data_IF_889784795799
#
_entry.id   IF_889784795799
#
_cell.length_a   1.000
_cell.length_b   1.000
_cell.length_c   1.000
_cell.angle_alpha   90.00
_cell.angle_beta   90.00
_cell.angle_gamma   90.00
#
_symmetry.space_group_name_H-M   'P 1'
#
loop_
_entity.id
_entity.type
_entity.pdbx_description
1 polymer ?
#
# COMPACT_ATOMS: atom_id res chain seq x y z
N UNK A 1 -21.17 -19.70 11.99
CA UNK A 1 -20.54 -19.79 12.60
C UNK A 1 -18.79 -18.99 12.37
N UNK A 2 -18.42 -17.41 12.43
CA UNK A 2 -17.71 -16.98 11.80
C UNK A 2 -15.97 -17.65 13.02
N UNK A 3 -15.56 -18.00 12.17
CA UNK A 3 -14.21 -18.35 11.78
C UNK A 3 -13.40 -17.36 11.89
N UNK A 4 -12.72 -16.83 12.76
CA UNK A 4 -11.75 -15.58 12.22
C UNK A 4 -10.04 -15.91 12.37
N UNK A 5 -9.77 -16.99 13.15
CA UNK A 5 -8.25 -17.28 12.96
C UNK A 5 -8.10 -19.38 13.09
N UNK A 6 -7.28 -19.25 11.84
CA UNK A 6 -6.64 -21.17 12.12
C UNK A 6 -5.82 -21.43 13.32
N UNK A 7 -5.73 -23.07 13.31
CA UNK A 7 -4.83 -22.97 14.10
C UNK A 7 -2.94 -22.91 12.92
N UNK A 8 -3.43 -22.40 11.97
CA UNK A 8 -1.65 -22.75 10.88
C UNK A 8 -2.10 -21.33 10.11
N UNK A 9 -0.96 -20.82 9.98
CA UNK A 9 -1.12 -19.54 8.92
C UNK A 9 -1.76 -19.73 7.30
N UNK A 10 -2.64 -18.88 7.43
CA UNK A 10 -3.71 -18.58 5.99
C UNK A 10 -3.23 -19.03 4.70
N UNK A 11 -2.11 -18.97 4.47
CA UNK A 11 -1.58 -18.99 3.24
C UNK A 11 -1.19 -20.22 2.90
N UNK A 12 -0.94 -21.19 3.86
CA UNK A 12 -1.08 -22.82 3.96
C UNK A 12 -2.46 -23.30 3.80
N UNK A 13 -3.47 -22.37 3.69
CA UNK A 13 -4.68 -22.89 3.60
C UNK A 13 -5.51 -22.73 2.36
N UNK A 14 -6.30 -23.78 1.71
CA UNK A 14 -7.50 -23.33 0.35
C UNK A 14 -8.66 -22.39 0.56
N UNK A 15 -8.43 -21.51 1.90
CA UNK A 15 -9.24 -20.17 2.37
C UNK A 15 -8.68 -18.91 1.59
N UNK A 16 -9.42 -18.30 0.31
CA UNK A 16 -9.30 -17.22 -0.01
C UNK A 16 -8.85 -15.66 0.66
N UNK A 17 -9.48 -16.20 2.57
CA UNK A 17 -9.88 -15.00 2.89
C UNK A 17 -9.21 -15.57 4.43
N UNK A 18 -8.97 -14.46 5.15
CA UNK A 18 -8.70 -14.22 6.80
C UNK A 18 -10.60 -13.65 7.41
N UNK A 19 -10.80 -14.86 8.05
CA UNK A 19 -12.27 -15.18 8.50
C UNK A 19 -13.89 -15.30 7.73
N UNK A 20 -13.81 -16.27 7.80
CA UNK A 20 -15.32 -16.48 6.95
C UNK A 20 -16.40 -17.14 8.17
N UNK A 21 -17.63 -16.83 7.10
CA UNK A 21 -18.26 -17.96 7.68
C UNK A 21 -18.96 -19.14 7.45
N UNK A 22 -18.74 -20.06 8.19
CA UNK A 22 -19.30 -21.69 8.11
C UNK A 22 -20.51 -21.49 7.96
N UNK A 23 -21.18 -21.93 6.81
CA UNK A 23 -22.12 -21.53 6.05
C UNK A 23 -23.23 -22.73 5.84
N UNK A 24 -22.72 -23.77 5.55
CA UNK A 24 -22.89 -25.37 5.53
C UNK A 24 -21.84 -26.54 5.84
N UNK A 25 -22.49 -28.08 5.87
CA UNK A 25 -21.55 -28.73 6.48
C UNK A 25 -20.32 -28.95 5.80
N UNK A 26 -20.42 -29.09 4.37
CA UNK A 26 -19.36 -29.55 3.43
C UNK A 26 -17.96 -28.50 4.37
N UNK A 27 -18.34 -26.98 4.04
CA UNK A 27 -16.97 -26.32 4.70
C UNK A 27 -16.48 -26.29 5.98
N UNK A 28 -18.10 -26.91 7.09
CA UNK A 28 -17.30 -27.49 8.51
C UNK A 28 -16.56 -28.59 8.45
N UNK A 29 -16.65 -29.54 7.32
CA UNK A 29 -15.90 -31.00 6.85
C UNK A 29 -14.60 -30.23 6.70
N UNK A 30 -14.50 -29.73 5.67
CA UNK A 30 -13.30 -29.08 5.45
C UNK A 30 -12.54 -28.42 6.65
N UNK A 31 -12.74 -27.72 7.46
CA UNK A 31 -12.29 -26.60 8.55
C UNK A 31 -11.90 -27.70 9.56
N UNK A 32 -12.96 -29.02 9.36
CA UNK A 32 -12.45 -30.37 10.48
C UNK A 32 -11.46 -31.61 10.41
N UNK A 33 -10.97 -31.25 8.89
CA UNK A 33 -9.99 -32.07 8.33
C UNK A 33 -8.51 -31.32 8.37
N UNK A 34 -8.77 -29.57 8.39
CA UNK A 34 -7.44 -29.27 7.84
C UNK A 34 -7.24 -29.05 9.25
N UNK A 35 -7.96 -28.49 10.11
CA UNK A 35 -7.70 -27.48 11.46
C UNK A 35 -7.44 -28.18 12.63
N UNK A 36 -7.37 -28.05 13.50
CA UNK A 36 -7.44 -29.03 14.86
C UNK A 36 -8.28 -28.63 15.91
N UNK A 37 -8.10 -27.07 15.97
CA UNK A 37 -8.80 -25.91 16.05
C UNK A 37 -9.08 -24.51 15.26
N UNK A 38 -9.96 -23.95 16.10
CA UNK A 38 -10.19 -22.55 15.38
C UNK A 38 -10.67 -21.51 16.03
N UNK A 39 -10.23 -20.35 15.80
CA UNK A 39 -10.83 -18.82 16.58
C UNK A 39 -12.40 -18.78 16.08
N UNK A 40 -12.83 -18.28 16.84
CA UNK A 40 -14.47 -17.99 15.98
C UNK A 40 -15.00 -16.46 17.12
N UNK A 41 -15.06 -15.60 15.80
CA UNK A 41 -15.82 -14.22 16.69
C UNK A 41 -17.38 -14.09 16.55
N UNK A 42 -17.97 -14.16 17.92
CA UNK A 42 -18.87 -14.16 17.85
C UNK A 42 -19.18 -12.67 18.06
N UNK A 43 -19.25 -12.01 17.50
CA UNK A 43 -19.85 -10.29 16.60
C UNK A 43 -20.31 -10.40 15.60
N UNK A 44 -19.18 -11.44 15.05
CA UNK A 44 -19.51 -11.52 13.49
C UNK A 44 -20.53 -12.51 12.93
N UNK A 45 -20.29 -13.42 14.10
CA UNK A 45 -21.37 -14.93 14.09
C UNK A 45 -22.77 -14.48 13.87
N UNK A 46 -23.53 -15.45 12.88
CA UNK A 46 -24.85 -15.53 12.77
C UNK A 46 -25.79 -16.53 13.60
N UNK A 47 -26.77 -16.54 14.05
CA UNK A 47 -27.79 -17.36 15.07
C UNK A 47 -27.69 -16.85 16.08
N UNK A 48 -29.07 -17.17 16.44
CA UNK A 48 -29.65 -16.85 18.28
C UNK A 48 -28.70 -17.59 18.91
N UNK A 49 -27.66 -18.36 18.75
CA UNK A 49 -26.92 -18.75 19.79
C UNK A 49 -25.71 -17.84 20.16
N UNK A 50 -26.04 -16.74 18.83
CA UNK A 50 -24.24 -15.88 18.96
C UNK A 50 -24.61 -14.63 19.12
N UNK A 51 -25.85 -14.23 19.34
CA UNK A 51 -26.00 -12.44 19.54
C UNK A 51 -25.39 -11.95 20.53
N UNK A 52 -24.92 -10.35 20.16
CA UNK A 52 -24.52 -9.58 21.45
C UNK A 52 -25.43 -8.79 21.66
N UNK A 53 -25.56 -8.77 23.23
CA UNK A 53 -27.25 -7.70 23.80
C UNK A 53 -27.35 -6.24 22.93
N UNK A 54 -28.28 -5.40 22.70
CA UNK A 54 -28.31 -4.52 21.51
C UNK A 54 -28.41 -3.23 22.42
N UNK A 55 -27.94 -1.99 22.15
CA UNK A 55 -27.47 -1.12 22.51
C UNK A 55 -28.57 0.17 21.74
N UNK A 56 -29.66 1.57 22.99
CA UNK A 56 -30.36 1.71 22.17
C UNK A 56 -29.62 3.01 21.82
N UNK A 57 -30.56 3.96 20.63
CA UNK A 57 -29.92 5.15 20.29
C UNK A 57 -30.89 6.37 20.76
N UNK A 58 -30.19 7.41 21.59
CA UNK A 58 -30.93 8.87 21.54
C UNK A 58 -30.53 10.00 20.70
N UNK A 59 -31.42 10.62 20.45
CA UNK A 59 -31.68 11.39 18.94
C UNK A 59 -30.91 12.70 19.05
N UNK A 60 -31.01 13.48 18.54
CA UNK A 60 -30.56 14.95 17.83
C UNK A 60 -31.59 15.93 17.46
N UNK A 61 -30.93 17.41 18.36
CA UNK A 61 -31.56 18.15 17.62
C UNK A 61 -31.25 19.24 17.12
N UNK A 62 -31.56 19.82 16.36
CA UNK A 62 -31.62 21.60 16.24
C UNK A 62 -30.73 22.23 14.97
N UNK A 63 -30.85 22.27 13.34
CA UNK A 63 -30.13 23.01 12.69
C UNK A 63 -30.52 24.84 13.11
N UNK A 64 -29.13 25.15 12.89
CA UNK A 64 -29.06 27.22 12.95
C UNK A 64 -27.96 27.30 12.25
N UNK A 65 -28.87 28.83 10.83
CA UNK A 65 -27.80 29.25 9.96
C UNK A 65 -27.59 30.53 10.41
N UNK A 66 -26.25 30.73 10.04
CA UNK A 66 -25.75 32.29 10.33
C UNK A 66 -24.36 31.93 8.76
N UNK A 67 -24.93 33.03 7.75
CA UNK A 67 -24.63 34.07 6.86
C UNK A 67 -22.98 34.34 6.71
N UNK A 68 -22.46 34.49 5.68
CA UNK A 68 -21.83 34.95 4.84
C UNK A 68 -21.36 36.26 4.70
N UNK A 69 -19.91 36.75 5.24
CA UNK A 69 -19.35 38.02 4.96
C UNK A 69 -18.02 37.85 4.04
N UNK A 70 -17.29 38.71 3.09
CA UNK A 70 -16.67 38.88 2.34
C UNK A 70 -15.04 39.42 3.13
N UNK A 71 -13.90 38.72 2.67
CA UNK A 71 -12.67 39.06 2.66
C UNK A 71 -11.88 38.90 1.71
N UNK A 72 -11.48 40.21 1.51
CA UNK A 72 -10.47 40.08 0.18
C UNK A 72 -8.97 40.55 0.75
N UNK A 73 -7.62 40.02 0.10
CA UNK A 73 -6.39 40.84 0.33
C UNK A 73 -5.42 39.82 0.21
N UNK A 74 -4.99 40.24 -0.49
CA UNK A 74 -2.84 40.49 -0.48
C UNK A 74 -2.36 38.86 -0.90
N UNK A 75 -1.59 38.97 -2.19
CA UNK A 75 -0.70 38.17 -2.54
C UNK A 75 0.78 38.17 -1.61
N UNK A 76 0.92 37.46 -0.80
CA UNK A 76 2.29 36.69 -0.47
C UNK A 76 2.52 35.54 -1.24
N UNK A 77 3.53 35.21 -2.34
CA UNK A 77 3.70 33.32 -2.34
C UNK A 77 4.30 33.29 -1.24
N UNK A 78 3.32 31.97 -0.54
CA UNK A 78 3.77 31.60 0.28
C UNK A 78 4.17 29.52 -0.45
N UNK A 79 4.47 29.04 0.61
CA UNK A 79 5.23 27.33 0.09
C UNK A 79 3.83 26.76 -0.42
N UNK A 80 3.56 26.39 -1.14
CA UNK A 80 2.38 25.48 -1.85
C UNK A 80 1.54 24.83 -0.91
N UNK A 81 0.36 25.60 -0.41
CA UNK A 81 -0.32 25.05 0.26
C UNK A 81 -0.82 23.58 -0.12
N UNK A 82 -0.57 22.59 0.78
CA UNK A 82 -0.51 21.19 0.43
C UNK A 82 -1.94 20.48 0.03
N UNK A 83 -3.04 21.47 0.63
CA UNK A 83 -4.04 21.33 0.19
C UNK A 83 -5.12 22.08 -0.98
N UNK A 84 -3.57 23.16 -1.67
CA UNK A 84 -3.97 23.62 -2.65
C UNK A 84 -3.73 22.99 -3.68
N UNK A 85 -2.44 22.54 -3.58
CA UNK A 85 -2.80 21.48 -4.51
C UNK A 85 -2.64 20.64 -5.00
N UNK A 86 -3.31 20.02 -3.36
CA UNK A 86 -4.59 18.53 -3.58
C UNK A 86 -5.94 19.04 -4.36
N UNK A 87 -6.89 20.58 -4.08
CA UNK A 87 -7.53 21.11 -4.51
C UNK A 87 -7.42 21.24 -6.22
N UNK A 88 -5.87 21.62 -6.60
CA UNK A 88 -6.20 21.73 -7.84
C UNK A 88 -6.05 20.28 -8.70
N UNK A 89 -5.41 19.36 -8.17
CA UNK A 89 -5.72 17.77 -8.29
C UNK A 89 -6.90 17.21 -8.59
N UNK A 90 -8.36 17.75 -7.98
CA UNK A 90 -9.42 17.82 -8.20
C UNK A 90 -9.98 18.25 -9.16
N UNK A 91 -9.41 19.58 -9.55
CA UNK A 91 -10.08 19.98 -11.03
C UNK A 91 -9.96 19.96 -12.02
N UNK A 92 -9.01 18.38 -12.17
CA UNK A 92 -9.30 17.89 -13.45
C UNK A 92 -7.94 18.81 -14.25
N UNK A 93 -7.18 19.17 -14.10
CA UNK A 93 -6.36 20.91 -14.71
C UNK A 93 -4.70 20.91 -14.35
N UNK A 94 -4.18 19.63 -15.47
CA UNK A 94 -3.10 19.74 -16.23
C UNK A 94 -2.89 18.88 -17.46
N UNK A 95 -4.19 19.20 -18.23
CA UNK A 95 -3.97 19.29 -19.22
C UNK A 95 -3.69 20.29 -20.51
N UNK A 96 -2.21 20.38 -20.64
CA UNK A 96 -1.90 20.58 -21.83
C UNK A 96 -1.74 22.44 -21.58
N UNK A 97 -0.56 23.13 -21.16
CA UNK A 97 -0.02 23.94 -21.54
C UNK A 97 1.33 23.97 -21.80
N UNK A 98 1.82 23.68 -22.86
CA UNK A 98 3.66 23.86 -23.57
C UNK A 98 3.20 25.21 -23.74
N UNK A 99 4.34 25.88 -22.58
CA UNK A 99 4.89 27.34 -23.23
C UNK A 99 6.30 26.73 -22.76
N UNK A 100 7.01 26.37 -24.09
CA UNK A 100 8.69 26.35 -23.62
C UNK A 100 9.22 27.74 -23.32
N UNK A 101 9.66 27.43 -21.84
CA UNK A 101 10.92 28.09 -21.48
C UNK A 101 12.42 26.58 -21.20
N UNK A 102 13.14 26.80 -21.58
CA UNK A 102 14.41 25.76 -21.85
C UNK A 102 15.18 26.38 -20.42
N UNK A 103 15.22 25.73 -19.67
CA UNK A 103 16.16 26.09 -18.69
C UNK A 103 17.49 25.39 -18.80
N UNK A 104 18.25 26.76 -18.96
CA UNK A 104 20.15 26.48 -19.28
C UNK A 104 20.51 25.65 -18.09
N UNK A 105 20.78 24.83 -18.00
CA UNK A 105 21.47 23.71 -17.06
C UNK A 105 22.86 23.53 -17.37
N UNK A 106 23.87 24.57 -17.12
CA UNK A 106 25.16 24.81 -17.42
C UNK A 106 25.94 23.61 -16.64
N UNK A 107 26.84 23.19 -17.60
CA UNK A 107 27.95 21.80 -17.09
C UNK A 107 28.54 22.51 -15.71
N UNK A 108 28.09 21.52 -14.62
CA UNK A 108 29.34 21.71 -13.95
C UNK A 108 29.19 20.05 -13.34
N UNK A 109 30.17 19.32 -13.06
CA UNK A 109 30.18 17.74 -12.44
C UNK A 109 30.49 18.59 -10.92
N UNK A 110 29.64 18.04 -9.92
CA UNK A 110 30.25 17.88 -8.44
C UNK A 110 28.80 16.99 -7.90
N UNK A 111 29.21 15.91 -7.35
CA UNK A 111 28.60 15.09 -6.27
C UNK A 111 27.29 15.05 -5.81
N UNK A 112 26.45 15.08 -6.33
CA UNK A 112 24.89 15.16 -6.12
C UNK A 112 24.73 14.32 -4.70
N UNK A 113 24.64 15.15 -3.41
CA UNK A 113 23.92 14.84 -2.01
C UNK A 113 22.82 15.36 -2.75
N UNK A 114 21.75 14.16 -2.87
CA UNK A 114 20.21 14.69 -3.12
C UNK A 114 19.36 15.60 -1.99
N UNK A 115 19.62 16.88 -2.22
CA UNK A 115 18.64 17.67 -1.31
C UNK A 115 17.19 17.04 -1.03
N UNK A 116 16.86 16.84 0.14
CA UNK A 116 15.33 16.30 0.68
C UNK A 116 14.59 17.19 0.22
N UNK A 117 13.65 16.62 -0.49
CA UNK A 117 12.44 17.75 -0.97
C UNK A 117 11.43 17.36 0.01
N UNK A 118 10.62 18.94 0.04
CA UNK A 118 9.51 18.68 1.24
C UNK A 118 8.32 17.98 0.70
N UNK A 119 7.65 17.14 1.09
CA UNK A 119 6.41 16.11 0.81
C UNK A 119 5.90 16.84 -0.58
N UNK A 120 5.13 17.66 0.23
CA UNK A 120 4.13 18.74 -0.59
C UNK A 120 4.59 18.86 -2.16
N UNK A 121 6.14 19.31 -2.54
CA UNK A 121 6.92 19.87 -3.83
C UNK A 121 6.86 18.40 -4.55
N UNK A 122 7.58 17.24 -3.82
CA UNK A 122 7.41 15.95 -4.39
C UNK A 122 6.29 15.25 -4.88
N UNK A 123 4.90 15.26 -4.42
CA UNK A 123 3.72 14.82 -4.73
C UNK A 123 3.64 15.64 -5.53
N UNK A 124 3.56 17.20 -5.79
CA UNK A 124 3.07 18.05 -6.87
C UNK A 124 4.04 17.30 -8.63
N UNK A 125 5.20 16.83 -8.16
CA UNK A 125 6.35 16.15 -9.51
C UNK A 125 6.07 14.79 -10.03
N UNK A 126 5.76 14.06 -8.46
CA UNK A 126 5.64 12.87 -9.01
C UNK A 126 4.14 12.28 -9.12
N UNK A 127 3.05 13.11 -9.45
CA UNK A 127 1.50 12.48 -9.56
C UNK A 127 1.90 12.25 -10.99
N UNK A 128 2.14 13.41 -11.98
CA UNK A 128 2.49 12.99 -13.33
C UNK A 128 2.74 11.52 -14.06
N UNK A 129 4.14 11.39 -12.96
CA UNK A 129 4.72 10.14 -13.41
C UNK A 129 3.66 8.93 -12.96
N UNK A 130 3.01 9.07 -11.57
CA UNK A 130 1.78 8.02 -11.31
C UNK A 130 1.08 7.83 -12.66
N UNK A 131 0.47 8.84 -12.79
CA UNK A 131 -0.54 9.17 -14.31
C UNK A 131 -0.28 8.22 -15.38
N UNK A 132 0.99 8.25 -15.67
CA UNK A 132 2.32 7.65 -16.61
C UNK A 132 1.93 6.48 -16.59
N UNK A 133 2.84 6.08 -15.40
CA UNK A 133 2.82 4.55 -14.59
C UNK A 133 1.68 3.56 -15.04
N UNK A 134 0.33 4.40 -14.68
CA UNK A 134 -0.80 3.62 -14.77
C UNK A 134 -1.26 3.36 -16.42
N UNK A 135 -0.68 4.35 -16.94
CA UNK A 135 -1.28 4.23 -18.16
C UNK A 135 -0.39 3.37 -19.13
N UNK A 136 0.76 3.47 -18.80
CA UNK A 136 1.88 2.11 -19.32
C UNK A 136 1.72 0.71 -18.57
N UNK A 137 0.98 0.77 -17.44
CA UNK A 137 0.25 -0.79 -16.98
C UNK A 137 -0.88 -0.78 -18.13
N UNK A 138 -2.03 -0.26 -17.77
CA UNK A 138 -3.15 -0.68 -18.90
C UNK A 138 -2.65 -0.60 -20.29
N UNK A 139 -2.45 -0.20 -21.21
CA UNK A 139 -1.18 -0.37 -22.44
C UNK A 139 -0.99 -2.08 -22.09
N UNK A 140 0.12 -2.18 -21.11
CA UNK A 140 0.58 -3.58 -21.11
C UNK A 140 -0.68 -4.76 -20.72
N UNK A 141 -1.11 -4.45 -20.24
CA UNK A 141 -2.54 -5.33 -20.25
C UNK A 141 -3.30 -5.38 -21.22
N UNK A 142 -3.51 -4.08 -22.10
CA UNK A 142 -3.90 -4.45 -23.91
C UNK A 142 -3.04 -4.95 -24.78
N UNK A 143 -1.97 -4.83 -24.60
CA UNK A 143 -0.68 -5.60 -25.58
C UNK A 143 -1.01 -7.19 -25.34
N UNK A 144 -1.12 -7.72 -23.63
CA UNK A 144 -0.59 -9.18 -23.31
C UNK A 144 -1.82 -9.42 -23.73
N UNK A 145 -3.40 -8.81 -23.69
CA UNK A 145 -4.64 -9.48 -23.83
C UNK A 145 -4.69 -9.60 -25.62
N UNK A 146 -4.16 -8.61 -26.05
CA UNK A 146 -4.11 -8.81 -27.53
C UNK A 146 -2.94 -10.04 -28.23
N UNK A 147 -2.40 -10.38 -27.44
CA UNK A 147 -1.44 -11.67 -27.84
C UNK A 147 0.02 -10.82 -28.25
N UNK A 148 0.10 -9.83 -28.14
CA UNK A 148 1.02 -8.74 -28.21
C UNK A 148 2.32 -8.82 -27.27
N UNK A 149 3.64 -8.21 -27.49
CA UNK A 149 4.61 -8.46 -26.75
C UNK A 149 4.75 -6.82 -26.12
N UNK A 150 4.79 -6.95 -24.77
CA UNK A 150 4.57 -5.78 -24.08
C UNK A 150 6.00 -4.51 -24.36
N UNK A 151 5.55 -3.21 -24.31
CA UNK A 151 7.13 -2.53 -24.49
C UNK A 151 7.39 -1.64 -22.84
N UNK A 152 8.54 -2.81 -22.41
CA UNK A 152 9.54 -2.59 -21.46
C UNK A 152 10.21 -1.63 -20.90
N UNK A 153 10.45 -1.06 -22.61
CA UNK A 153 11.35 0.69 -22.64
C UNK A 153 10.38 1.31 -21.84
N UNK A 154 8.80 1.50 -22.19
CA UNK A 154 8.40 2.26 -21.26
C UNK A 154 8.25 2.34 -20.08
N UNK A 155 7.83 0.73 -19.55
CA UNK A 155 8.06 0.92 -18.02
C UNK A 155 9.58 1.23 -17.91
N UNK A 156 10.55 0.80 -18.17
CA UNK A 156 11.72 1.72 -17.50
C UNK A 156 11.89 2.71 -17.60
N UNK A 157 11.44 3.85 -18.29
CA UNK A 157 11.40 5.11 -18.26
C UNK A 157 10.37 5.74 -17.18
N UNK A 158 9.64 4.87 -17.20
CA UNK A 158 8.87 6.04 -15.99
C UNK A 158 9.38 5.29 -14.24
N UNK A 159 9.66 4.00 -14.66
CA UNK A 159 10.51 3.50 -13.34
C UNK A 159 11.39 3.84 -12.90
N UNK A 160 12.54 4.46 -13.92
CA UNK A 160 13.54 5.44 -13.51
C UNK A 160 13.42 7.05 -13.03
N UNK A 161 11.84 7.64 -13.31
CA UNK A 161 11.04 8.68 -12.81
C UNK A 161 10.64 8.41 -11.13
N UNK A 162 10.68 7.25 -10.99
CA UNK A 162 9.66 7.23 -9.64
C UNK A 162 11.21 6.83 -9.05
N UNK A 163 12.17 5.80 -8.93
CA UNK A 163 13.63 5.79 -8.20
C UNK A 163 13.81 7.22 -8.11
N UNK A 164 14.16 8.20 -9.44
CA UNK A 164 14.46 9.55 -8.82
C UNK A 164 13.65 9.84 -7.94
N UNK A 165 12.15 9.90 -7.71
CA UNK A 165 11.70 10.75 -6.83
C UNK A 165 11.41 9.65 -5.37
N UNK A 166 11.60 8.46 -5.70
CA UNK A 166 11.94 7.59 -4.23
C UNK A 166 13.62 8.20 -3.48
N UNK A 167 14.11 8.62 -4.36
CA UNK A 167 15.39 9.26 -3.70
C UNK A 167 15.56 10.75 -2.95
N UNK A 168 14.68 11.19 -3.50
CA UNK A 168 14.47 12.70 -3.20
C UNK A 168 13.55 12.68 -1.64
N UNK A 169 12.10 12.37 -1.69
CA UNK A 169 11.08 11.46 -0.82
C UNK A 169 10.86 10.43 -1.19
N UNK A 170 10.77 9.31 -0.73
CA UNK A 170 10.02 7.97 -0.74
C UNK A 170 8.63 8.66 0.32
N UNK A 171 8.44 9.23 0.80
CA UNK A 171 6.76 9.39 1.05
C UNK A 171 6.22 9.80 0.64
N UNK A 172 6.32 10.58 -0.90
CA UNK A 172 5.40 11.03 -1.31
C UNK A 172 4.93 9.70 -2.44
N UNK A 173 5.59 8.75 -2.97
CA UNK A 173 5.81 8.06 -3.70
C UNK A 173 4.51 7.01 -2.74
N UNK A 174 4.83 7.02 -1.98
CA UNK A 174 3.81 6.04 -0.85
C UNK A 174 2.34 6.81 -0.77
N UNK A 175 2.71 8.07 -0.40
CA UNK A 175 1.06 8.88 -0.71
C UNK A 175 0.49 8.60 -1.60
N UNK A 176 1.26 8.73 -2.87
CA UNK A 176 0.33 8.64 -3.89
C UNK A 176 -0.44 7.07 -4.50
N UNK A 177 0.17 6.53 -3.96
CA UNK A 177 -0.06 4.91 -4.35
C UNK A 177 -1.20 4.42 -3.28
N UNK A 178 -1.23 4.84 -1.90
CA UNK A 178 -2.60 4.67 -1.57
C UNK A 178 -3.58 5.94 -1.98
N UNK A 179 -3.52 6.84 -2.12
CA UNK A 179 -4.48 7.83 -2.63
C UNK A 179 -5.47 7.56 -3.48
N UNK A 180 -4.19 6.93 -4.77
CA UNK A 180 -5.23 6.44 -5.78
C UNK A 180 -5.94 5.03 -5.70
N UNK A 181 -7.16 4.77 -5.63
CA UNK A 181 -7.91 4.08 -5.75
C UNK A 181 -8.73 4.18 -7.11
N UNK A 182 -8.31 3.39 -8.10
CA UNK A 182 -8.94 2.79 -9.20
C UNK A 182 -10.18 1.61 -8.92
N UNK A 183 -11.21 1.99 -10.32
CA UNK A 183 -11.69 0.24 -10.15
C UNK A 183 -11.20 -1.01 -10.74
N UNK A 184 -9.48 -0.59 -10.54
CA UNK A 184 -8.82 -1.74 -10.99
C UNK A 184 -7.95 -2.21 -10.16
N UNK A 185 -8.36 -2.91 -9.28
CA UNK A 185 -7.23 -3.52 -8.24
C UNK A 185 -5.62 -3.88 -8.70
N UNK A 186 -5.66 -5.20 -9.98
CA UNK A 186 -4.51 -5.19 -10.18
C UNK A 186 -3.33 -4.33 -10.36
N UNK A 187 -3.55 -2.98 -11.17
CA UNK A 187 -2.99 -2.06 -11.66
C UNK A 187 -2.40 -1.05 -10.25
N UNK A 188 -3.49 -1.24 -9.06
CA UNK A 188 -3.18 -0.31 -7.71
C UNK A 188 -2.05 -1.60 -7.13
N UNK A 189 -2.10 -2.79 -7.56
CA UNK A 189 -1.15 -3.32 -6.49
C UNK A 189 0.02 -3.43 -7.26
N UNK A 190 0.29 -3.73 -8.10
CA UNK A 190 1.22 -3.53 -9.36
C UNK A 190 2.27 -2.32 -8.78
N UNK A 191 1.28 -0.93 -8.86
CA UNK A 191 2.06 0.18 -8.62
C UNK A 191 2.40 0.11 -6.80
N UNK A 192 1.96 -0.47 -6.11
CA UNK A 192 1.79 -0.82 -4.91
C UNK A 192 3.02 -1.32 -4.36
N UNK A 193 3.35 -2.62 -4.99
CA UNK A 193 3.68 -3.45 -4.96
C UNK A 193 5.64 -3.20 -5.38
N UNK A 194 5.56 -1.83 -6.59
CA UNK A 194 6.65 -0.96 -6.96
C UNK A 194 6.88 0.00 -6.33
N UNK A 195 6.19 0.65 -5.79
CA UNK A 195 6.48 1.90 -5.04
C UNK A 195 7.19 1.41 -3.13
N UNK A 196 6.78 -0.34 -2.82
CA UNK A 196 7.55 -0.83 -1.53
C UNK A 196 8.47 -1.02 -1.83
N UNK A 197 8.90 -2.26 -2.68
CA UNK A 197 10.02 -2.44 -3.28
C UNK A 197 11.17 -1.78 -3.91
N UNK A 198 11.18 -0.56 -4.22
CA UNK A 198 12.18 0.67 -4.47
C UNK A 198 12.19 1.21 -2.75
N UNK A 199 11.24 1.61 -2.08
CA UNK A 199 11.98 2.21 -1.22
C UNK A 199 12.63 1.38 0.16
N UNK A 200 12.01 -0.10 -0.33
CA UNK A 200 13.02 -1.07 0.66
C UNK A 200 14.42 -1.24 0.09
N UNK A 201 14.22 -1.29 -1.02
CA UNK A 201 15.59 -1.32 -1.61
C UNK A 201 16.57 -0.22 -1.15
N UNK A 202 15.58 1.00 -1.42
CA UNK A 202 16.80 2.63 -1.21
C UNK A 202 16.77 1.93 0.62
N UNK A 203 16.12 1.60 1.68
CA UNK A 203 16.10 1.49 2.96
C UNK A 203 17.61 0.92 3.56
N UNK A 204 17.54 -0.42 2.24
CA UNK A 204 18.65 -1.41 2.46
C UNK A 204 20.18 -1.31 1.72
N UNK A 205 19.98 0.57 1.24
CA UNK A 205 21.47 0.96 0.92
C UNK A 205 21.30 -0.17 -1.00
N UNK A 206 20.77 -0.87 -1.61
CA UNK A 206 20.64 -0.67 -2.73
C UNK A 206 21.09 0.43 -3.86
N UNK A 207 21.97 0.10 -5.13
CA UNK A 207 22.48 1.38 -5.82
C UNK A 207 21.04 1.58 -6.85
N UNK A 208 21.06 2.40 -7.54
CA UNK A 208 19.93 3.07 -7.90
C UNK A 208 19.65 1.73 -9.75
N UNK A 209 20.21 0.98 -9.82
CA UNK A 209 19.94 -0.14 -10.87
C UNK A 209 19.38 -1.15 -10.70
N UNK A 210 19.45 -1.55 -9.54
CA UNK A 210 19.07 -2.30 -8.14
C UNK A 210 17.67 -2.30 -8.23
N UNK A 211 17.28 -0.95 -7.84
CA UNK A 211 16.20 -0.50 -7.41
C UNK A 211 15.51 -0.38 -8.76
N UNK A 212 15.74 0.31 -9.47
CA UNK A 212 14.50 0.36 -10.88
C UNK A 212 14.72 -1.51 -11.19
N UNK A 213 15.31 -2.20 -11.11
CA UNK A 213 15.09 -3.45 -11.59
C UNK A 213 14.00 -4.22 -10.90
N UNK A 214 13.96 -3.49 -9.58
CA UNK A 214 13.11 -4.24 -8.85
C UNK A 214 12.03 -3.58 -8.19
N UNK A 215 11.56 -2.30 -9.05
CA UNK A 215 10.51 -1.41 -9.52
C UNK A 215 9.95 -2.03 -10.35
N UNK A 216 10.80 -2.86 -11.73
CA UNK A 216 10.44 -3.01 -13.01
C UNK A 216 9.52 -4.41 -12.62
N UNK A 217 10.30 -5.39 -11.99
CA UNK A 217 10.01 -6.47 -11.35
C UNK A 217 8.79 -6.37 -10.67
N UNK A 218 8.71 -5.32 -9.85
CA UNK A 218 7.04 -5.00 -8.72
C UNK A 218 5.93 -5.08 -9.53
N UNK A 219 6.24 -3.95 -10.84
CA UNK A 219 5.15 -3.07 -11.74
C UNK A 219 4.31 -4.82 -12.55
N UNK A 220 5.47 -5.57 -12.81
CA UNK A 220 4.93 -6.71 -13.83
C UNK A 220 5.48 -8.16 -13.42
N UNK A 221 5.47 -8.29 -11.88
CA UNK A 221 5.41 -9.92 -11.63
C UNK A 221 4.21 -10.57 -11.86
N UNK A 222 2.73 -9.78 -11.89
CA UNK A 222 1.79 -10.40 -12.00
C UNK A 222 0.81 -10.20 -13.46
N UNK A 223 1.92 -9.91 -14.24
CA UNK A 223 1.08 -9.98 -15.65
C UNK A 223 0.60 -10.73 -16.69
N UNK A 224 0.89 -12.03 -16.00
CA UNK A 224 0.31 -13.37 -16.09
C UNK A 224 -0.67 -13.56 -15.48
N UNK A 225 -1.30 -13.31 -14.76
CA UNK A 225 -2.99 -13.27 -14.08
C UNK A 225 -3.89 -13.26 -15.26
N UNK A 226 -3.34 -12.06 -16.18
CA UNK A 226 -4.26 -12.14 -17.56
C UNK A 226 -4.74 -12.83 -18.25
N UNK A 227 -3.14 -14.20 -18.33
CA UNK A 227 -3.67 -15.49 -18.97
C UNK A 227 -4.58 -16.64 -17.89
N UNK A 228 -4.80 -16.10 -16.81
CA UNK A 228 -5.63 -16.93 -15.98
C UNK A 228 -7.38 -16.63 -16.46
N UNK A 229 -7.89 -17.91 -16.27
CA UNK A 229 -9.14 -18.13 -16.76
C UNK A 229 -9.94 -16.83 -15.23
N UNK A 230 -10.67 -16.36 -15.86
CA UNK A 230 -11.59 -14.81 -15.60
C UNK A 230 -12.74 -15.31 -14.04
N UNK A 231 -12.88 -17.07 -14.06
CA UNK A 231 -13.89 -17.47 -13.06
C UNK A 231 -12.84 -17.63 -12.21
N UNK A 232 -11.27 -17.32 -12.18
CA UNK A 232 -10.32 -18.07 -11.13
C UNK A 232 -10.06 -16.65 -10.23
N UNK A 233 -10.36 -15.44 -10.99
CA UNK A 233 -9.27 -14.09 -11.17
C UNK A 233 -10.92 -13.43 -10.04
N UNK A 234 -12.19 -13.77 -10.42
CA UNK A 234 -13.38 -13.04 -9.74
C UNK A 234 -14.15 -14.30 -8.88
N UNK A 235 -13.06 -15.43 -8.62
CA UNK A 235 -13.54 -16.09 -7.31
C UNK A 235 -13.85 -15.97 -6.33
N UNK A 236 -14.97 -15.22 -5.75
CA UNK A 236 -15.24 -15.23 -3.59
C UNK A 236 -14.95 -16.93 -2.93
N UNK A 237 -14.25 -16.46 -1.63
CA UNK A 237 -14.16 -17.92 -0.93
C UNK A 237 -13.43 -18.07 -1.59
N UNK A 238 -12.44 -19.57 -1.21
CA UNK A 238 -11.41 -20.43 -1.11
C UNK A 238 -10.74 -20.33 -2.29
N UNK A 239 -9.64 -21.12 -2.96
CA UNK A 239 -8.98 -21.90 -4.06
C UNK A 239 -9.21 -22.96 -3.87
N UNK A 240 -9.68 -24.03 -4.65
CA UNK A 240 -9.52 -25.79 -4.50
C UNK A 240 -8.23 -25.53 -4.63
N UNK A 241 -7.26 -27.02 -3.77
CA UNK A 241 -5.95 -27.52 -4.55
C UNK A 241 -5.95 -27.48 -5.91
N UNK A 242 -6.97 -27.66 -7.12
CA UNK A 242 -6.55 -28.10 -8.03
C UNK A 242 -6.48 -26.30 -8.54
N UNK A 243 -7.94 -25.38 -8.51
CA UNK A 243 -7.63 -24.32 -8.65
C UNK A 243 -6.04 -23.37 -8.25
N UNK A 244 -6.11 -23.99 -7.26
CA UNK A 244 -4.46 -23.57 -6.77
C UNK A 244 -3.46 -23.45 -7.29
N UNK A 245 -3.11 -24.69 -7.76
CA UNK A 245 -2.15 -25.61 -9.29
C UNK A 245 -2.50 -24.43 -10.03
N UNK A 246 -3.12 -24.46 -10.89
CA UNK A 246 -3.87 -23.63 -12.16
C UNK A 246 -3.11 -22.13 -11.58
N UNK A 247 -4.07 -21.66 -10.24
CA UNK A 247 -3.40 -20.02 -10.09
C UNK A 247 -2.06 -19.84 -9.97
N UNK A 248 -1.23 -20.73 -9.39
CA UNK A 248 0.53 -20.59 -9.76
C UNK A 248 1.24 -20.51 -10.95
N UNK A 249 0.32 -20.65 -11.76
CA UNK A 249 1.10 -20.87 -13.49
C UNK A 249 1.40 -19.62 -13.80
N UNK A 250 0.68 -18.40 -13.26
CA UNK A 250 0.38 -16.66 -13.13
C UNK A 250 2.34 -16.62 -13.42
N UNK A 251 2.94 -17.23 -12.55
CA UNK A 251 4.24 -16.68 -12.39
C UNK A 251 4.88 -16.99 -13.86
N UNK A 252 4.86 -18.30 -14.25
CA UNK A 252 5.75 -18.82 -15.76
C UNK A 252 4.62 -18.20 -16.82
N UNK A 253 3.70 -17.63 -16.52
CA UNK A 253 3.06 -16.81 -17.34
C UNK A 253 3.72 -15.38 -17.73
N UNK A 254 4.10 -14.94 -16.44
CA UNK A 254 4.68 -13.83 -16.20
C UNK A 254 6.46 -13.38 -16.91
N UNK A 255 6.70 -14.49 -16.48
CA UNK A 255 8.57 -14.56 -17.06
C UNK A 255 8.21 -14.87 -18.37
N UNK A 256 6.76 -15.87 -19.41
CA UNK A 256 7.10 -16.36 -20.82
C UNK A 256 6.57 -15.07 -21.57
N UNK A 257 5.65 -13.62 -21.24
CA UNK A 257 5.59 -12.87 -21.57
C UNK A 257 6.53 -11.93 -21.38
N UNK A 258 7.15 -11.73 -20.44
CA UNK A 258 8.29 -10.80 -20.29
C UNK A 258 9.97 -10.85 -20.99
N UNK A 259 9.86 -12.40 -21.27
CA UNK A 259 11.02 -12.66 -21.29
C UNK A 259 11.27 -13.01 -23.12
N UNK A 260 9.96 -12.12 -23.80
CA UNK A 260 10.14 -11.99 -25.37
C UNK A 260 10.96 -10.66 -25.49
N UNK A 261 10.78 -9.85 -24.43
CA UNK A 261 11.08 -8.39 -24.71
C UNK A 261 12.98 -8.19 -24.68
N UNK A 262 13.79 -7.61 -25.49
CA UNK A 262 14.65 -7.54 -25.39
C UNK A 262 15.41 -6.71 -24.00
N UNK A 263 14.45 -5.74 -23.59
CA UNK A 263 14.61 -5.00 -22.63
C UNK A 263 14.55 -5.81 -20.78
N UNK A 264 14.07 -7.09 -21.15
CA UNK A 264 13.93 -8.20 -19.75
C UNK A 264 15.25 -8.59 -19.80
N UNK A 265 15.76 -7.73 -18.14
CA UNK A 265 16.86 -8.24 -17.97
C UNK A 265 16.89 -9.62 -16.98
N UNK A 266 18.30 -10.72 -17.00
CA UNK A 266 17.81 -11.69 -16.59
C UNK A 266 17.17 -11.62 -14.87
N UNK A 267 18.50 -10.68 -14.36
CA UNK A 267 17.29 -10.03 -13.19
C UNK A 267 16.56 -10.12 -12.77
N UNK A 268 15.35 -9.32 -13.73
CA UNK A 268 14.33 -8.91 -13.57
C UNK A 268 13.69 -10.54 -13.64
N UNK A 269 13.79 -10.88 -14.91
CA UNK A 269 13.11 -12.28 -14.82
C UNK A 269 13.29 -13.30 -13.83
N UNK A 270 14.13 -13.54 -12.87
CA UNK A 270 14.25 -13.89 -11.45
C UNK A 270 13.88 -13.55 -10.32
N UNK A 271 13.65 -12.06 -10.57
CA UNK A 271 13.07 -11.32 -9.20
C UNK A 271 11.20 -12.01 -9.76
N UNK A 272 10.84 -11.92 -11.02
CA UNK A 272 9.07 -12.43 -11.69
C UNK A 272 9.58 -13.60 -11.36
N UNK A 273 10.32 -14.50 -11.29
CA UNK A 273 9.84 -16.10 -11.49
C UNK A 273 10.40 -16.68 -10.14
N UNK A 274 10.77 -15.54 -9.06
CA UNK A 274 10.77 -16.15 -7.83
C UNK A 274 10.44 -15.48 -6.57
N UNK A 275 9.45 -14.62 -6.85
CA UNK A 275 8.85 -13.60 -5.64
C UNK A 275 7.67 -14.43 -5.55
N UNK A 276 7.19 -15.75 -5.39
CA UNK A 276 6.39 -16.48 -4.53
C UNK A 276 6.98 -17.49 -4.01
N UNK A 277 8.62 -17.89 -4.23
CA UNK A 277 9.43 -18.74 -3.37
C UNK A 277 9.74 -18.20 -1.68
N UNK A 278 10.07 -18.93 -1.20
CA UNK A 278 9.94 -19.27 0.55
C UNK A 278 11.31 -19.35 0.88
N UNK A 279 12.10 -18.81 1.53
CA UNK A 279 13.67 -19.32 2.25
C UNK A 279 13.17 -20.98 2.91
N UNK A 280 12.41 -21.06 3.24
CA UNK A 280 12.09 -22.27 3.87
C UNK A 280 11.82 -23.51 2.35
N UNK A 281 12.04 -23.31 1.22
CA UNK A 281 11.27 -23.63 0.04
C UNK A 281 9.99 -24.30 0.31
N UNK A 282 9.02 -23.62 0.96
CA UNK A 282 7.48 -23.85 1.06
C UNK A 282 6.85 -23.20 -0.22
N UNK A 283 7.81 -22.16 -0.82
CA UNK A 283 7.03 -21.24 -2.07
C UNK A 283 7.16 -22.49 -3.45
N UNK A 284 6.75 -21.63 -4.54
CA UNK A 284 6.36 -21.91 -5.95
C UNK A 284 7.34 -20.56 -6.87
N UNK A 285 7.52 -21.19 -8.06
CA UNK A 285 7.07 -22.99 -9.09
C UNK A 285 7.78 -23.78 -8.17
N UNK A 286 9.24 -23.04 -8.20
CA UNK A 286 10.51 -24.10 -7.85
C UNK A 286 10.47 -25.17 -6.73
N UNK A 287 10.51 -24.08 -5.40
CA UNK A 287 10.23 -24.50 -4.23
C UNK A 287 12.29 -24.46 -3.64
N UNK A 288 12.58 -23.20 -4.31
CA UNK A 288 14.08 -22.76 -3.76
C UNK A 288 13.80 -22.44 -2.27
N UNK A 289 15.27 -23.10 -1.69
CA UNK A 289 15.34 -22.42 -0.69
C UNK A 289 16.73 -21.56 -0.25
N UNK A 290 16.72 -21.16 1.23
CA UNK A 290 18.17 -20.52 1.51
C UNK A 290 18.50 -19.96 0.44
N UNK A 291 19.85 -19.51 0.22
CA UNK A 291 20.84 -18.73 -0.95
C UNK A 291 19.90 -19.07 -2.03
N UNK A 292 19.50 -19.91 -2.41
CA UNK A 292 19.06 -19.51 -3.45
C UNK A 292 17.46 -19.19 -4.07
N UNK A 293 16.99 -18.55 -3.61
CA UNK A 293 16.14 -17.88 -3.39
C UNK A 293 16.62 -16.57 -4.25
N UNK A 294 17.96 -16.53 -3.80
CA UNK A 294 18.21 -14.77 -4.07
C UNK A 294 17.43 -13.13 -2.97
N UNK A 295 18.41 -12.41 -2.58
CA UNK A 295 17.81 -11.31 -1.68
C UNK A 295 16.75 -10.55 -2.46
N UNK A 296 16.76 -10.01 -4.06
CA UNK A 296 15.67 -9.20 -4.75
C UNK A 296 14.19 -10.08 -4.86
N UNK A 297 14.68 -11.61 -4.97
CA UNK A 297 13.13 -12.17 -4.96
C UNK A 297 12.46 -12.11 -3.53
N UNK A 298 13.56 -12.33 -2.95
CA UNK A 298 12.81 -12.47 -1.42
C UNK A 298 12.11 -11.18 -0.80
N UNK A 299 13.12 -9.88 -1.30
CA UNK A 299 12.44 -8.44 -1.45
C UNK A 299 10.97 -8.15 -2.20
N UNK A 300 11.14 -8.66 -3.27
CA UNK A 300 9.69 -8.76 -3.80
C UNK A 300 8.60 -9.24 -3.17
N UNK A 301 8.85 -10.93 -2.95
CA UNK A 301 8.11 -11.88 -1.93
C UNK A 301 7.56 -11.09 -0.40
N UNK A 302 8.41 -10.23 0.70
CA UNK A 302 7.93 -9.63 1.12
C UNK A 302 7.20 -8.64 1.09
N UNK A 303 7.45 -7.72 0.14
CA UNK A 303 6.12 -6.58 -0.51
C UNK A 303 5.01 -6.99 -0.57
N UNK A 304 5.11 -8.04 -1.69
CA UNK A 304 3.99 -8.27 -2.77
C UNK A 304 2.78 -8.94 -1.18
N UNK A 305 3.33 -10.07 -0.21
CA UNK A 305 2.73 -10.37 1.13
C UNK A 305 1.98 -8.77 1.41
N UNK A 306 3.12 -7.87 1.93
CA UNK A 306 2.63 -7.10 2.56
C UNK A 306 1.32 -5.73 2.12
N UNK A 307 1.52 -5.71 0.45
CA UNK A 307 0.54 -5.23 -0.22
C UNK A 307 -0.45 -5.48 -0.43
N UNK A 308 -0.52 -6.60 -0.88
CA UNK A 308 -1.82 -7.99 -1.18
C UNK A 308 -2.91 -7.90 0.94
N UNK A 309 -2.36 -7.55 1.72
CA UNK A 309 -2.80 -7.68 3.17
C UNK A 309 -3.55 -6.16 3.10
N UNK A 310 -2.39 -5.16 2.71
CA UNK A 310 -2.85 -3.48 3.28
C UNK A 310 -3.74 -3.15 2.48
N UNK A 311 -4.18 -3.97 1.29
CA UNK A 311 -5.33 -3.43 0.00
C UNK A 311 -6.44 -3.95 0.64
N UNK A 312 -7.84 -2.62 0.13
CA UNK A 312 -9.07 -3.28 0.29
C UNK A 312 -9.23 -4.40 -1.01
N UNK A 313 -9.87 -5.80 -0.78
CA UNK A 313 -9.61 -6.32 -1.97
C UNK A 313 -11.80 -6.43 -2.56
N UNK A 314 -11.99 -6.78 -4.03
CA UNK A 314 -13.55 -6.63 -4.22
C UNK A 314 -14.41 -7.04 -3.31
N UNK A 315 -13.69 -8.19 -2.78
CA UNK A 315 -14.33 -9.36 -1.18
C UNK A 315 -13.76 -9.20 -0.20
N UNK A 316 -12.86 -8.21 0.29
CA UNK A 316 -12.64 -7.93 1.68
C UNK A 316 -11.95 -6.71 2.25
N UNK A 317 -12.17 -6.79 3.23
CA UNK A 317 -11.51 -5.00 4.28
C UNK A 317 -10.00 -5.77 4.20
N UNK A 318 -9.41 -3.81 4.05
CA UNK A 318 -7.98 -3.93 3.96
C UNK A 318 -7.36 -4.28 5.41
N UNK A 319 -6.54 -5.09 5.78
CA UNK A 319 -5.84 -5.24 6.85
C UNK A 319 -5.09 -3.81 7.59
N UNK A 320 -5.16 -3.70 8.60
CA UNK A 320 -4.19 -2.42 9.27
C UNK A 320 -2.72 -3.04 9.11
N UNK A 321 -2.18 -2.32 8.84
CA UNK A 321 -0.63 -2.44 8.75
C UNK A 321 0.36 -2.94 9.68
N UNK A 322 -0.25 -2.58 10.57
CA UNK A 322 -0.18 -3.23 11.98
C UNK A 322 -0.48 -4.56 12.26
N UNK A 323 -1.76 -4.81 11.73
CA UNK A 323 -1.82 -6.63 11.15
C UNK A 323 -1.07 -7.01 10.64
N UNK A 324 -0.40 -6.39 9.17
CA UNK A 324 -0.25 -7.36 8.19
C UNK A 324 1.50 -7.29 8.39
N UNK A 325 1.94 -6.41 9.40
CA UNK A 325 3.79 -6.08 9.89
C UNK A 325 3.72 -7.38 10.64
N UNK A 326 2.54 -7.61 11.76
CA UNK A 326 2.17 -8.84 12.71
C UNK A 326 2.77 -10.12 12.17
N UNK A 327 1.65 -10.63 10.88
CA UNK A 327 1.58 -11.29 9.99
C UNK A 327 2.77 -11.64 9.32
N UNK A 328 3.16 -10.58 9.15
CA UNK A 328 4.69 -10.55 8.45
C UNK A 328 5.93 -11.51 9.08
N UNK A 329 5.72 -10.71 10.93
CA UNK A 329 6.99 -11.13 11.35
C UNK A 329 6.66 -12.51 12.09
N UNK A 330 5.70 -13.36 11.89
CA UNK A 330 5.22 -14.83 12.49
C UNK A 330 5.89 -15.15 11.69
N UNK A 331 6.25 -14.62 10.57
CA UNK A 331 6.90 -15.40 9.13
C UNK A 331 8.50 -15.36 9.14
N UNK A 332 9.10 -14.93 10.30
CA UNK A 332 10.29 -14.59 10.62
C UNK A 332 11.14 -15.73 10.52
N UNK A 333 11.96 -16.34 9.97
CA UNK A 333 13.08 -16.82 10.17
C UNK A 333 12.65 -18.69 9.31
N UNK A 334 11.58 -18.57 9.36
CA UNK A 334 10.52 -19.41 8.29
C UNK A 334 10.64 -19.61 6.77
N UNK A 335 9.35 -18.60 6.57
CA UNK A 335 9.56 -18.68 5.11
C UNK A 335 10.19 -17.28 4.43
N UNK A 336 10.71 -16.35 5.46
CA UNK A 336 11.51 -15.63 4.84
C UNK A 336 12.61 -14.71 6.24
N UNK A 337 13.88 -14.65 5.84
CA UNK A 337 14.94 -14.01 6.33
C UNK A 337 14.31 -13.58 7.88
N UNK A 338 15.00 -13.72 8.81
CA UNK A 338 14.74 -12.82 9.95
C UNK A 338 15.21 -11.75 9.69
N UNK A 339 16.81 -11.49 8.58
CA UNK A 339 17.19 -9.80 8.46
C UNK A 339 16.55 -9.01 7.36
N UNK A 340 15.80 -9.57 6.70
CA UNK A 340 15.02 -8.67 5.85
C UNK A 340 14.14 -8.48 6.40
N UNK A 341 12.77 -9.50 7.29
CA UNK A 341 11.73 -8.96 7.70
C UNK A 341 12.10 -7.98 8.85
N UNK A 342 13.23 -7.68 9.39
CA UNK A 342 13.35 -6.79 10.79
C UNK A 342 13.60 -5.51 10.20
N UNK A 343 14.04 -5.49 8.88
CA UNK A 343 14.54 -4.28 7.84
C UNK A 343 13.51 -3.69 7.26
N UNK A 344 12.58 -4.88 7.13
CA UNK A 344 11.46 -3.94 6.36
C UNK A 344 10.23 -3.84 7.15
N UNK A 345 10.38 -4.01 8.42
CA UNK A 345 9.65 -3.46 9.63
C UNK A 345 10.39 -2.27 10.23
N UNK A 346 11.59 -2.37 10.06
CA UNK A 346 12.28 -0.88 10.04
C UNK A 346 11.76 0.22 8.75
N UNK A 347 11.69 -0.45 8.08
CA UNK A 347 11.36 0.52 6.63
C UNK A 347 10.17 0.86 7.29
N UNK A 348 8.90 0.02 6.80
CA UNK A 348 7.76 0.67 6.99
C UNK A 348 7.16 1.31 8.29
N UNK A 349 8.15 1.24 9.50
CA UNK A 349 7.54 2.26 10.94
C UNK A 349 6.48 1.35 11.22
N UNK A 350 6.01 1.78 12.67
CA UNK A 350 5.00 1.52 13.63
C UNK A 350 3.80 2.29 12.93
N UNK A 351 3.81 3.32 12.40
CA UNK A 351 2.99 4.27 11.45
C UNK A 351 2.88 5.09 10.66
N UNK A 352 2.78 3.69 9.27
CA UNK A 352 3.50 4.11 8.14
C UNK A 352 2.32 5.18 7.62
N UNK A 353 2.85 6.29 6.83
CA UNK A 353 1.80 7.05 5.96
C UNK A 353 0.43 6.59 5.77
N UNK A 354 -0.52 7.68 6.34
CA UNK A 354 -1.73 7.08 5.93
C UNK A 354 -2.44 6.24 7.18
N UNK A 355 -1.82 5.93 7.79
CA UNK A 355 -2.61 5.43 9.34
C UNK A 355 -3.03 6.13 10.41
N UNK A 356 -4.59 5.98 10.76
CA UNK A 356 -5.19 6.54 11.46
C UNK A 356 -4.70 6.70 12.68
N UNK A 357 -4.39 6.90 13.70
CA UNK A 357 -3.69 7.14 14.96
C UNK A 357 -4.60 8.03 16.04
N UNK A 358 -4.76 7.43 17.62
CA UNK A 358 -5.72 8.07 18.54
C UNK A 358 -4.12 9.01 19.18
N UNK A 359 -4.00 10.02 19.48
CA UNK A 359 -3.26 10.51 20.59
C UNK A 359 -3.80 11.03 21.72
N UNK A 360 -2.73 11.14 22.95
CA UNK A 360 -2.98 11.17 24.44
C UNK A 360 -4.20 12.52 24.52
N UNK A 361 -4.44 13.02 23.41
CA UNK A 361 -6.03 14.24 23.57
C UNK A 361 -6.82 13.51 23.45
N UNK A 362 -6.99 12.68 23.14
CA UNK A 362 -8.18 12.16 22.48
C UNK A 362 -8.29 12.48 21.08
N UNK A 363 -7.55 13.38 20.29
CA UNK A 363 -7.80 13.82 19.12
C UNK A 363 -7.10 12.43 18.24
N UNK A 364 -8.07 12.16 16.53
CA UNK A 364 -7.80 11.33 15.98
C UNK A 364 -6.89 12.13 14.58
N UNK A 365 -5.71 11.47 14.38
CA UNK A 365 -5.07 12.45 13.34
C UNK A 365 -4.67 11.19 12.63
N UNK A 366 -4.13 11.81 11.34
CA UNK A 366 -3.40 10.56 9.92
C UNK A 366 -2.37 10.84 10.07
N UNK A 367 -1.33 10.03 9.73
CA UNK A 367 0.02 10.15 9.51
C UNK A 367 0.15 10.19 8.23
N UNK A 368 1.67 11.61 8.34
CA UNK A 368 1.34 12.20 7.07
C UNK A 368 3.53 12.41 6.39
N UNK A 369 3.72 12.18 7.37
CA UNK A 369 5.06 11.76 7.22
C UNK A 369 5.99 10.97 8.11
N UNK A 370 6.68 10.13 8.23
CA UNK A 370 7.38 9.45 8.38
C UNK A 370 8.88 10.16 9.07
N UNK A 371 8.91 9.43 10.89
CA UNK A 371 10.12 10.17 10.97
C UNK A 371 11.64 9.49 11.48
N UNK A 372 12.40 9.55 10.26
CA UNK A 372 13.41 8.47 9.94
C UNK A 372 14.60 8.26 11.47
N UNK A 373 14.18 9.02 12.00
CA UNK A 373 15.73 9.25 13.51
C UNK A 373 14.35 8.49 14.61
N UNK A 374 13.14 9.11 14.63
CA UNK A 374 11.96 8.84 16.28
C UNK A 374 10.83 8.04 15.08
N UNK A 375 10.45 7.05 15.32
CA UNK A 375 9.39 6.33 14.33
C UNK A 375 8.34 6.68 15.52
N UNK A 376 8.00 6.73 17.02
CA UNK A 376 7.27 6.97 17.03
C UNK A 376 6.82 8.70 17.43
N UNK A 377 7.41 9.44 16.80
CA UNK A 377 6.98 10.22 16.38
C UNK A 377 7.05 11.29 15.25
N UNK A 378 5.69 10.19 14.24
CA UNK A 378 5.79 10.70 13.04
C UNK A 378 5.05 12.01 12.91
N UNK A 379 5.43 13.10 11.74
CA UNK A 379 4.36 14.11 11.40
C UNK A 379 2.67 13.60 11.17
N UNK A 380 2.05 13.81 11.75
CA UNK A 380 0.25 13.51 11.81
C UNK A 380 -0.99 14.93 11.67
N UNK A 381 -1.65 14.67 10.86
CA UNK A 381 -2.57 15.63 10.74
C UNK A 381 -3.81 15.83 11.35
N UNK A 382 -4.54 16.29 12.28
CA UNK A 382 -5.37 15.93 13.06
C UNK A 382 -6.90 16.16 12.49
N UNK A 383 -7.28 15.17 12.33
CA UNK A 383 -8.91 15.13 11.46
C UNK A 383 -10.04 15.12 11.98
N UNK A 384 -9.94 14.80 13.56
CA UNK A 384 -11.14 14.73 14.13
C UNK A 384 -10.51 15.38 15.72
N UNK A 385 -11.32 16.81 16.81
CA UNK A 385 -11.32 16.99 17.63
C UNK A 385 -10.91 15.77 18.83
N UNK A 386 -10.93 16.39 20.23
CA UNK A 386 -11.10 14.91 21.33
C UNK A 386 -12.37 14.71 21.15
N UNK A 387 -13.56 15.62 20.83
CA UNK A 387 -14.83 15.30 21.06
C UNK A 387 -15.13 14.36 19.82
N UNK A 388 -14.45 14.05 18.79
CA UNK A 388 -14.36 13.21 17.78
C UNK A 388 -15.35 14.01 16.69
N UNK A 389 -14.99 15.44 16.82
CA UNK A 389 -16.37 16.17 15.31
C UNK A 389 -15.28 16.48 14.47
N UNK A 390 -15.28 16.39 13.04
CA UNK A 390 -14.40 16.88 12.09
C UNK A 390 -13.81 18.21 12.65
N UNK A 391 -12.78 18.56 12.10
CA UNK A 391 -11.78 19.85 12.32
C UNK A 391 -12.15 20.41 11.27
N UNK A 392 -12.69 21.59 10.52
CA UNK A 392 -12.76 22.30 10.21
C UNK A 392 -11.21 23.08 9.18
N UNK A 393 -10.64 22.75 9.82
CA UNK A 393 -9.27 23.40 9.08
C UNK A 393 -7.82 22.12 9.98
N UNK A 394 -7.88 21.51 9.32
CA UNK A 394 -6.65 20.34 9.78
C UNK A 394 -5.32 20.93 10.23
N UNK A 395 -4.87 20.34 11.29
CA UNK A 395 -3.72 21.11 11.53
C UNK A 395 -2.52 19.85 11.08
N UNK A 396 -1.45 20.36 10.86
CA UNK A 396 -0.68 19.20 11.21
C UNK A 396 0.67 19.26 11.80
N UNK A 397 0.56 18.52 12.32
CA UNK A 397 1.48 19.06 13.79
C UNK A 397 2.75 17.74 13.81
N UNK A 398 4.05 18.33 14.13
CA UNK A 398 5.08 17.44 13.80
C UNK A 398 5.02 16.69 15.48
N UNK A 399 4.85 15.57 15.58
CA UNK A 399 5.25 15.07 17.11
C UNK A 399 7.16 15.05 17.69
N UNK A 400 7.94 15.45 16.91
CA UNK A 400 9.15 15.40 17.52
C UNK A 400 9.08 16.93 17.73
N UNK A 401 8.60 17.52 17.18
CA UNK A 401 9.17 19.06 17.95
C UNK A 401 7.44 19.77 18.19
N UNK A 402 6.62 19.67 17.79
CA UNK A 402 5.21 20.51 18.65
C UNK A 402 5.05 20.13 19.72
N UNK A 403 5.17 21.48 20.81
CA UNK A 403 4.71 21.62 22.61
C UNK A 403 3.00 22.00 22.06
N UNK A 404 3.10 21.86 22.96
CA UNK A 404 1.11 20.77 23.68
C UNK A 404 0.12 21.71 22.90
N UNK A 405 -0.58 21.22 22.67
CA UNK A 405 -2.40 21.31 22.61
C UNK A 405 -2.36 21.92 24.27
N UNK A 406 -3.91 22.85 24.72
CA UNK A 406 -4.36 23.17 25.52
C UNK A 406 -3.91 23.28 27.06
N UNK A 407 -3.27 21.90 27.27
CA UNK A 407 -2.57 21.34 28.48
C UNK A 407 -1.60 21.21 29.13
N UNK A 408 -0.48 21.59 28.26
CA UNK A 408 1.07 21.05 28.55
C UNK A 408 1.85 19.70 28.66
N UNK A 409 0.86 18.94 27.78
CA UNK A 409 1.40 18.23 27.45
C UNK A 409 2.33 17.27 25.78
N UNK A 410 2.78 17.27 26.05
CA UNK A 410 3.49 16.84 25.16
C UNK A 410 2.68 15.74 24.42
N UNK A 411 2.21 15.75 22.64
CA UNK A 411 1.12 14.36 21.91
C UNK A 411 2.40 13.69 21.71
N UNK A 412 1.47 12.34 22.04
CA UNK A 412 1.87 10.96 21.73
C UNK A 412 0.99 10.03 21.21
N UNK A 413 1.27 8.81 20.32
CA UNK A 413 0.43 8.28 20.20
C UNK A 413 -0.09 7.24 21.04
N UNK A 414 -1.40 7.00 20.98
CA UNK A 414 -1.80 6.17 22.18
C UNK A 414 -2.05 4.71 21.59
N UNK A 415 -2.55 4.19 20.23
CA UNK A 415 -3.07 3.93 19.43
C UNK A 415 -3.48 4.13 18.05
N UNK A 416 -2.52 3.07 16.87
CA UNK A 416 -3.53 2.64 15.85
C UNK A 416 -4.83 2.53 15.85
N UNK A 417 -5.41 3.12 14.86
CA UNK A 417 -7.19 2.86 14.37
C UNK A 417 -7.36 1.82 13.07
N UNK A 418 -7.96 1.10 13.43
CA UNK A 418 -8.89 0.53 11.81
C UNK A 418 -9.06 1.83 10.75
N UNK A 419 -9.11 1.37 9.89
CA UNK A 419 -9.25 2.10 8.45
C UNK A 419 -11.10 2.22 8.86
N UNK A 420 -11.47 3.57 8.47
CA UNK A 420 -12.44 3.97 8.20
C UNK A 420 -12.88 4.20 9.64
N UNK A 421 -11.88 3.88 10.87
CA UNK A 421 -12.61 4.52 12.16
C UNK A 421 -13.37 6.17 12.53
N UNK A 422 -14.16 6.01 13.29
CA UNK A 422 -14.88 7.33 13.18
C UNK A 422 -15.91 7.98 11.81
N UNK A 423 -15.62 6.88 10.95
CA UNK A 423 -16.29 7.55 9.84
C UNK A 423 -15.26 7.99 8.61
N UNK A 424 -13.95 8.27 9.45
CA UNK A 424 -13.35 9.05 8.78
C UNK A 424 -12.35 8.36 7.76
N UNK A 425 -12.47 8.80 6.57
CA UNK A 425 -12.06 8.31 5.12
C UNK A 425 -10.52 9.01 5.05
N UNK A 426 -9.36 8.60 5.19
CA UNK A 426 -8.77 9.68 5.35
C UNK A 426 -8.34 10.56 3.77
N UNK A 427 -8.51 9.64 3.03
CA UNK A 427 -8.96 10.44 1.45
C UNK A 427 -10.01 11.31 1.09
N UNK A 428 -11.15 11.31 1.81
CA UNK A 428 -12.08 12.64 2.03
C UNK A 428 -11.68 13.62 2.61
N UNK A 429 -10.74 13.40 3.42
CA UNK A 429 -9.82 14.63 4.25
C UNK A 429 -8.75 15.76 3.74
N UNK A 430 -8.19 14.75 2.79
CA UNK A 430 -7.24 15.43 1.66
C UNK A 430 -7.89 15.63 0.34
N UNK A 431 -9.39 15.60 0.05
CA UNK A 431 -10.07 16.25 -1.11
C UNK A 431 -11.20 17.19 -0.75
N UNK A 432 -10.85 17.42 0.33
CA UNK A 432 -12.07 18.51 0.32
C UNK A 432 -11.70 20.13 0.53
#
# INVERSE_FOLDING_TARGET
MFVDELDRPWLESPFLLQGFLIENEAMLGQVQRECRFVYVDRSRSVGDAWRSDPKVPEGLPGHRQASKGPLDLGARRRPLDFFALLRALRAGGLEQQGDGETIDLGTSSASTVATEVPLETEIAATLPVMARAQGVLEQIAHDVQSCLNPDLERVRSVVAEMVLSVARNPDALLWLVRLKQTDRYSYDHSLDVAAHVMIFGRALGLGEDAIATLGMAGMLQDVGKLRLPQRLLHKSGGLTPTEYEIFKTHVDYSRQILSASPHASSAMLEIVGRHHERVDGSGYPTGLSGKALGIMAEISGICDVYCAMTRERPYGVAESAQTALDALRAQRGGCFSASLIDQFVQCIGLYPVGTLVELNSGEVAVVVAQNRIRRLKPKVMILLGSDKKPNTYPQTVDLLYDRPGAVGEQYFIVKALPPGAYGVVPSEFYLR
#
